data_IF_181195592439
#
_entry.id   IF_181195592439
#
_cell.length_a   1.000
_cell.length_b   1.000
_cell.length_c   1.000
_cell.angle_alpha   90.00
_cell.angle_beta   90.00
_cell.angle_gamma   90.00
#
_symmetry.space_group_name_H-M   'P 1'
#
loop_
_entity.id
_entity.type
_entity.pdbx_description
1 polymer ?
#
# COMPACT_ATOMS: atom_id res chain seq x y z
N UNK A 1 17.64 9.85 1.68
CA UNK A 1 16.39 9.86 2.45
C UNK A 1 15.64 8.31 2.40
N UNK A 2 14.82 8.01 3.17
CA UNK A 2 14.17 6.78 2.82
C UNK A 2 13.21 7.48 1.58
N UNK A 3 13.39 5.60 0.66
CA UNK A 3 11.71 5.83 0.23
C UNK A 3 10.76 5.73 0.30
N UNK A 4 9.78 6.14 0.45
CA UNK A 4 8.31 6.11 0.76
C UNK A 4 7.27 5.64 -0.12
N UNK A 5 6.90 4.77 0.29
CA UNK A 5 6.23 3.43 -0.76
C UNK A 5 5.27 3.00 -0.08
N UNK A 6 3.92 3.87 -0.82
CA UNK A 6 2.23 3.05 -0.21
C UNK A 6 2.33 2.08 -0.66
N UNK A 7 1.38 1.42 0.49
CA UNK A 7 0.84 0.13 0.40
C UNK A 7 -0.32 -0.36 0.46
N UNK A 8 -1.55 -0.28 -0.65
CA UNK A 8 -2.56 -0.52 -0.55
C UNK A 8 -3.30 -1.76 0.01
N UNK A 9 -3.91 -1.81 0.70
CA UNK A 9 -4.73 -3.13 1.49
C UNK A 9 -4.67 -4.33 1.02
N UNK A 10 -4.66 -4.31 -0.71
CA UNK A 10 -4.63 -5.87 -0.67
C UNK A 10 -2.95 -6.46 -0.06
N UNK A 11 -1.85 -5.80 -0.57
CA UNK A 11 -0.71 -5.67 -0.07
C UNK A 11 -0.17 -5.88 1.33
N UNK A 12 -1.23 -5.15 2.10
CA UNK A 12 -1.00 -5.28 3.43
C UNK A 12 -1.97 -6.47 4.12
N UNK A 13 -2.91 -6.78 3.44
CA UNK A 13 -3.94 -8.15 3.80
C UNK A 13 -3.00 -9.35 3.61
N UNK A 14 -2.52 -9.51 2.67
CA UNK A 14 -1.21 -10.10 1.90
C UNK A 14 -0.05 -10.39 3.21
N UNK A 15 0.52 -9.25 3.82
CA UNK A 15 1.34 -9.34 4.54
C UNK A 15 1.30 -9.70 5.89
N UNK A 16 -0.04 -9.33 6.45
CA UNK A 16 -0.48 -9.77 7.36
C UNK A 16 -1.52 -11.49 7.43
N UNK A 17 -1.57 -11.47 5.97
CA UNK A 17 -2.03 -13.59 6.03
C UNK A 17 -1.35 -14.41 6.01
N UNK A 18 0.31 -14.14 5.61
CA UNK A 18 0.90 -14.70 5.24
C UNK A 18 2.81 -14.28 6.06
N UNK A 19 3.36 -15.23 6.28
CA UNK A 19 4.63 -15.13 7.33
C UNK A 19 5.29 -15.13 6.17
N UNK A 20 5.71 -15.27 4.91
CA UNK A 20 6.62 -15.34 3.63
C UNK A 20 5.71 -14.53 2.70
N UNK A 21 7.08 -13.88 1.56
CA UNK A 21 6.12 -13.64 0.21
C UNK A 21 7.35 -12.13 0.67
N UNK A 22 6.91 -10.93 -1.04
CA UNK A 22 7.27 -10.35 -0.78
C UNK A 22 6.44 -9.58 -0.02
N UNK A 23 5.20 -9.43 -0.13
CA UNK A 23 4.31 -8.55 1.11
C UNK A 23 5.18 -8.38 2.52
N UNK A 24 5.07 -9.17 2.95
CA UNK A 24 6.04 -9.36 4.66
C UNK A 24 7.33 -8.92 4.36
N UNK A 25 8.05 -9.20 2.98
CA UNK A 25 9.21 -8.52 3.08
C UNK A 25 9.10 -6.99 2.75
N UNK A 26 8.94 -6.40 2.24
CA UNK A 26 8.36 -5.00 1.87
C UNK A 26 8.35 -4.31 3.47
N UNK A 27 6.97 -4.85 3.99
CA UNK A 27 6.80 -5.03 6.13
C UNK A 27 7.83 -4.78 6.73
N UNK A 28 8.90 -5.62 6.42
CA UNK A 28 10.31 -6.30 7.15
C UNK A 28 11.03 -4.66 6.86
N UNK A 29 11.75 -4.27 5.49
CA UNK A 29 12.19 -3.43 5.41
C UNK A 29 11.60 -2.17 5.94
N UNK A 30 10.53 -2.13 6.72
CA UNK A 30 10.00 -0.70 7.08
C UNK A 30 10.49 -1.10 8.32
N UNK A 31 10.38 -2.32 9.17
CA UNK A 31 10.61 -2.43 10.55
C UNK A 31 11.78 -2.28 10.48
N UNK A 32 12.78 -2.57 9.29
CA UNK A 32 14.42 -2.47 9.36
C UNK A 32 15.03 -0.76 9.43
N UNK A 33 13.96 0.28 8.92
CA UNK A 33 14.45 1.67 8.55
C UNK A 33 14.33 1.47 6.99
N UNK A 34 14.14 0.59 6.18
CA UNK A 34 15.03 0.99 4.82
C UNK A 34 14.30 1.92 4.10
N UNK A 35 13.00 1.75 4.04
CA UNK A 35 11.71 2.38 3.64
C UNK A 35 10.85 2.84 4.55
N UNK A 36 10.15 3.97 4.73
CA UNK A 36 9.10 4.31 4.87
C UNK A 36 7.58 4.33 4.36
N UNK A 37 6.64 3.03 5.01
CA UNK A 37 5.62 2.52 4.61
C UNK A 37 4.41 3.89 4.73
N UNK A 38 3.79 4.09 3.77
CA UNK A 38 2.97 4.88 3.64
C UNK A 38 1.69 4.02 3.46
N UNK A 39 0.22 4.62 4.81
CA UNK A 39 -0.91 4.10 4.55
C UNK A 39 -2.22 4.98 4.63
N UNK A 40 -3.12 5.22 4.36
CA UNK A 40 -4.72 6.02 4.62
C UNK A 40 -5.44 5.29 5.76
N UNK A 41 -5.86 5.93 6.44
CA UNK A 41 -6.91 4.74 7.17
C UNK A 41 -7.72 4.06 6.66
N UNK A 42 -8.22 4.33 5.39
CA UNK A 42 -9.01 3.69 4.22
C UNK A 42 -8.47 2.43 4.62
N UNK A 43 -7.22 2.20 4.24
CA UNK A 43 -5.88 0.95 3.78
C UNK A 43 -6.37 0.17 4.98
N UNK A 44 -6.47 1.05 6.16
CA UNK A 44 -6.06 0.04 7.72
C UNK A 44 -7.43 -0.63 7.84
N UNK A 45 -8.46 0.39 7.70
CA UNK A 45 -9.76 -0.15 7.60
C UNK A 45 -10.38 -1.32 7.07
N UNK A 46 -10.16 -0.77 5.46
CA UNK A 46 -10.33 -1.89 4.99
C UNK A 46 -9.41 -3.59 5.16
N UNK A 47 -8.39 -3.10 5.39
CA UNK A 47 -7.24 -4.55 5.71
C UNK A 47 -8.28 -5.43 6.94
N UNK A 48 -8.18 -4.25 7.73
CA UNK A 48 -8.89 -5.48 9.37
C UNK A 48 -10.02 -5.62 9.09
N UNK A 49 -11.01 -4.58 8.34
CA UNK A 49 -12.24 -5.31 7.58
C UNK A 49 -11.83 -7.11 7.03
N UNK A 50 -11.25 -6.79 5.89
CA UNK A 50 -11.28 -8.45 5.66
C UNK A 50 -10.38 -9.51 5.96
N UNK A 51 -9.43 -9.01 6.81
CA UNK A 51 -9.37 -9.82 7.17
C UNK A 51 -9.95 -10.76 8.94
N UNK A 52 -10.78 -9.87 8.94
CA UNK A 52 -11.60 -10.58 10.27
C UNK A 52 -12.84 -11.32 9.59
N UNK A 53 -12.81 -11.18 8.46
CA UNK A 53 -13.70 -12.01 7.75
C UNK A 53 -12.85 -13.45 7.20
N UNK A 54 -11.56 -13.87 7.77
CA UNK A 54 -11.35 -15.34 7.64
C UNK A 54 -11.63 -16.02 8.65
N UNK A 55 -11.52 -17.30 8.89
CA UNK A 55 -12.02 -18.38 9.86
C UNK A 55 -11.35 -18.08 10.64
N UNK A 56 -9.66 -17.99 10.88
CA UNK A 56 -8.75 -17.39 12.05
C UNK A 56 -8.29 -16.24 11.85
N UNK A 57 -8.74 -15.24 11.78
CA UNK A 57 -8.32 -13.71 11.59
C UNK A 57 -6.95 -13.53 12.56
N UNK A 58 -5.52 -13.28 11.55
CA UNK A 58 -4.24 -12.92 12.11
C UNK A 58 -4.43 -11.64 12.34
N UNK A 59 -5.39 -10.98 13.34
CA UNK A 59 -5.34 -9.86 13.87
C UNK A 59 -4.23 -9.42 14.75
N UNK A 60 -3.52 -10.77 15.43
CA UNK A 60 -2.12 -10.22 16.31
C UNK A 60 -1.30 -10.17 15.47
N UNK A 61 -0.99 -10.78 14.25
CA UNK A 61 0.01 -10.74 13.54
C UNK A 61 -0.12 -9.18 12.42
N UNK A 62 -1.33 -8.84 12.26
CA UNK A 62 -1.65 -7.26 12.12
C UNK A 62 -1.18 -6.32 12.65
N UNK A 63 -1.44 -6.63 13.93
CA UNK A 63 -0.88 -5.38 14.80
C UNK A 63 0.85 -5.29 15.04
N UNK A 64 1.44 -6.66 15.43
CA UNK A 64 2.30 -6.55 15.14
C UNK A 64 3.33 -5.78 14.13
N UNK A 65 3.33 -6.26 13.20
CA UNK A 65 3.12 -5.46 11.62
C UNK A 65 3.43 -3.79 11.61
N UNK A 66 2.11 -3.42 12.32
CA UNK A 66 1.99 -2.42 12.36
C UNK A 66 2.77 -1.45 13.04
N UNK A 67 3.05 -2.01 14.57
CA UNK A 67 4.30 -1.80 15.33
C UNK A 67 5.07 -1.93 15.18
N UNK A 68 5.77 -2.74 14.29
CA UNK A 68 7.12 -2.91 14.25
C UNK A 68 7.38 -2.02 13.06
N UNK A 69 6.92 -1.55 11.84
CA UNK A 69 7.33 -0.70 10.99
C UNK A 69 7.04 0.90 10.89
N UNK A 70 8.10 1.10 9.86
CA UNK A 70 8.37 3.15 10.43
C UNK A 70 7.02 3.28 9.31
N UNK A 71 5.96 3.52 9.88
CA UNK A 71 4.77 3.86 9.01
C UNK A 71 4.60 5.34 8.87
N UNK A 72 3.91 5.75 8.15
CA UNK A 72 3.10 7.51 7.97
C UNK A 72 1.66 7.10 7.41
N UNK A 73 1.10 7.29 8.27
CA UNK A 73 -0.30 7.72 7.71
C UNK A 73 -0.73 8.99 7.38
N UNK A 74 -1.34 8.93 6.11
CA UNK A 74 -1.95 9.55 5.43
C UNK A 74 -3.96 10.50 5.51
N UNK A 75 -4.13 11.39 5.85
CA UNK A 75 -5.28 12.04 5.87
C UNK A 75 -6.04 12.08 4.09
N UNK A 76 -7.09 12.36 3.73
CA UNK A 76 -7.86 12.53 2.22
C UNK A 76 -8.58 13.11 2.43
N UNK A 77 -9.26 13.81 2.21
CA UNK A 77 -9.83 15.39 2.23
C UNK A 77 -10.88 14.18 0.62
N UNK A 78 -12.86 14.17 1.15
CA UNK A 78 -13.17 13.82 0.29
C UNK A 78 -13.67 14.39 -1.37
N UNK A 79 -12.95 15.64 -1.44
CA UNK A 79 -13.08 16.12 -3.02
C UNK A 79 -11.64 15.55 -3.92
N UNK A 80 -10.85 15.29 -3.20
CA UNK A 80 -9.42 14.68 -3.24
C UNK A 80 -9.75 13.23 -4.13
N UNK A 81 -10.69 12.17 -3.44
CA UNK A 81 -11.33 10.92 -3.80
C UNK A 81 -12.12 11.48 -4.54
N UNK A 82 -13.02 12.59 -4.85
CA UNK A 82 -14.06 12.54 -6.01
C UNK A 82 -12.96 12.85 -7.42
N UNK A 83 -12.22 13.97 -7.38
CA UNK A 83 -11.15 13.64 -8.41
C UNK A 83 -10.75 12.49 -8.92
N UNK A 84 -9.94 11.71 -8.03
CA UNK A 84 -9.58 10.21 -8.07
C UNK A 84 -10.63 9.55 -8.39
N UNK A 85 -11.79 9.82 -8.37
CA UNK A 85 -13.19 8.41 -8.78
C UNK A 85 -13.25 9.09 -10.34
N UNK A 86 -12.60 9.71 -10.66
CA UNK A 86 -12.90 10.11 -12.66
C UNK A 86 -12.34 8.94 -13.40
N UNK A 87 -10.67 8.96 -12.90
CA UNK A 87 -10.02 7.81 -13.19
C UNK A 87 -9.97 6.29 -12.49
N UNK A 88 -10.81 6.01 -11.90
CA UNK A 88 -10.08 4.58 -11.34
C UNK A 88 -11.52 4.51 -10.29
N UNK A 89 -12.23 3.13 -10.52
CA UNK A 89 -13.18 2.70 -9.78
C UNK A 89 -13.54 3.56 -8.28
N UNK A 90 -14.33 3.39 -8.40
CA UNK A 90 -14.70 4.58 -6.66
C UNK A 90 -14.48 3.60 -5.79
N UNK A 91 -14.84 2.41 -5.30
CA UNK A 91 -13.86 1.74 -4.04
C UNK A 91 -12.82 1.77 -4.20
N UNK A 92 -11.83 1.80 -5.46
CA UNK A 92 -10.39 2.11 -5.03
C UNK A 92 -9.92 3.42 -5.19
N UNK A 93 -10.07 4.96 -5.41
CA UNK A 93 -10.30 6.32 -5.61
C UNK A 93 -10.19 6.70 -4.15
N UNK A 94 -10.33 5.84 -3.09
CA UNK A 94 -9.39 6.43 -1.88
C UNK A 94 -7.92 6.23 -1.66
N UNK A 95 -7.66 4.97 -2.17
CA UNK A 95 -6.44 4.04 -2.28
C UNK A 95 -5.27 5.62 -2.96
N UNK A 96 -5.79 5.95 -4.22
CA UNK A 96 -5.17 6.48 -5.22
C UNK A 96 -5.30 7.89 -4.91
N UNK A 97 -6.19 8.27 -4.10
CA UNK A 97 -5.81 10.06 -3.55
C UNK A 97 -5.08 10.22 -2.73
N UNK A 98 -5.14 9.13 -1.82
CA UNK A 98 -3.83 8.96 -0.88
C UNK A 98 -2.56 8.84 -1.31
N UNK A 99 -2.21 8.28 -2.09
CA UNK A 99 -1.16 7.44 -2.79
C UNK A 99 -0.70 8.82 -3.29
N UNK A 100 -1.72 9.94 -4.32
CA UNK A 100 -1.26 11.22 -4.91
C UNK A 100 -0.90 12.59 -3.70
N UNK A 101 -1.79 12.02 -3.00
CA UNK A 101 -1.77 13.42 -1.70
C UNK A 101 -0.33 13.18 -1.37
N UNK A 102 0.45 12.01 -1.25
CA UNK A 102 1.19 11.79 -0.20
C UNK A 102 2.58 11.79 -0.85
N UNK A 103 2.41 11.74 -2.18
CA UNK A 103 3.93 12.27 -2.58
C UNK A 103 4.97 10.97 -2.81
N UNK A 104 4.72 10.05 -3.55
CA UNK A 104 5.69 8.59 -2.63
C UNK A 104 6.46 8.45 -4.38
N UNK A 105 7.17 7.46 -3.69
CA UNK A 105 8.26 6.97 -4.80
C UNK A 105 7.51 5.73 -5.44
N UNK A 106 6.89 5.19 -4.44
CA UNK A 106 5.97 3.61 -5.90
C UNK A 106 4.32 3.79 -4.79
N UNK A 107 3.13 2.83 -5.45
CA UNK A 107 2.04 2.03 -4.98
C UNK A 107 2.42 1.43 -5.33
N UNK A 108 2.94 0.19 -4.17
CA UNK A 108 2.19 -1.34 -4.58
C UNK A 108 1.62 -2.15 -3.87
N UNK A 109 0.72 -2.81 -4.82
CA UNK A 109 -0.57 -3.21 -5.38
C UNK A 109 -0.80 -4.79 -5.56
N UNK A 110 -1.80 -5.45 -5.38
CA UNK A 110 -1.83 -6.73 -6.07
C UNK A 110 -2.98 -6.73 -7.20
N UNK A 111 -3.39 -5.57 -7.11
CA UNK A 111 -4.57 -5.51 -8.26
C UNK A 111 -4.51 -5.04 -9.67
N UNK A 112 -4.47 -6.50 -10.23
CA UNK A 112 -3.95 -6.16 -11.86
C UNK A 112 -5.35 -5.48 -12.94
N UNK A 113 -6.41 -5.71 -12.56
CA UNK A 113 -7.48 -5.22 -12.97
C UNK A 113 -7.75 -3.66 -12.90
N UNK A 114 -7.64 -2.87 -11.72
CA UNK A 114 -8.10 -1.80 -11.57
C UNK A 114 -6.95 -1.12 -10.77
N UNK A 115 -5.97 -1.85 -10.71
CA UNK A 115 -4.80 -0.38 -10.11
C UNK A 115 -3.64 -0.99 -11.13
N UNK A 116 -2.90 -1.85 -11.73
CA UNK A 116 -1.90 -2.41 -11.94
C UNK A 116 -1.89 -2.39 -13.58
N UNK A 117 -0.53 -2.05 -14.00
CA UNK A 117 -0.91 -2.07 -15.52
C UNK A 117 -1.74 -0.38 -16.35
N UNK A 118 -1.78 0.41 -15.65
CA UNK A 118 -2.42 1.17 -16.40
C UNK A 118 -1.35 2.95 -15.72
N UNK A 119 -0.93 3.21 -17.14
CA UNK A 119 0.11 4.25 -17.16
C UNK A 119 -0.47 5.72 -16.66
N UNK A 120 -1.79 5.75 -17.01
CA UNK A 120 -2.43 6.68 -16.91
C UNK A 120 -2.83 7.04 -15.38
N UNK A 121 -2.37 5.92 -14.48
CA UNK A 121 -2.73 5.94 -12.97
C UNK A 121 -1.32 6.24 -12.27
N UNK A 122 -0.06 6.25 -13.17
CA UNK A 122 0.93 6.46 -12.68
C UNK A 122 1.43 7.89 -13.07
N UNK A 123 0.74 8.05 -14.38
CA UNK A 123 0.58 9.88 -14.46
C UNK A 123 0.28 10.92 -13.49
N UNK A 124 -0.74 9.98 -13.10
CA UNK A 124 -1.93 11.06 -11.99
C UNK A 124 -1.32 10.86 -10.73
N UNK A 125 -0.70 10.11 -10.33
CA UNK A 125 -0.11 10.01 -9.02
C UNK A 125 1.64 10.37 -8.94
N UNK A 126 1.81 10.51 -9.96
CA UNK A 126 3.46 10.96 -10.69
C UNK A 126 4.40 9.72 -9.58
N UNK A 127 3.83 8.83 -9.72
CA UNK A 127 4.93 7.11 -9.28
C UNK A 127 4.77 6.12 -10.03
N UNK A 128 5.71 4.92 -9.97
CA UNK A 128 5.35 3.68 -10.47
C UNK A 128 4.66 3.05 -9.63
N UNK A 129 3.81 2.28 -10.54
CA UNK A 129 2.67 1.39 -9.54
C UNK A 129 3.15 -0.08 -9.98
N UNK A 130 3.43 -0.78 -8.83
CA UNK A 130 4.06 -1.96 -8.90
C UNK A 130 3.77 -3.40 -7.77
N UNK A 131 4.17 -4.76 -8.45
CA UNK A 131 3.44 -5.64 -7.27
C UNK A 131 4.86 -5.63 -6.56
N UNK A 132 4.26 -6.60 -5.32
CA UNK A 132 5.35 -6.25 -4.21
C UNK A 132 6.93 -6.68 -4.58
N UNK A 133 7.03 -7.85 -5.74
CA UNK A 133 8.28 -8.25 -6.51
C UNK A 133 8.72 -7.40 -6.87
N UNK A 134 8.17 -6.82 -7.45
CA UNK A 134 8.76 -5.65 -8.43
C UNK A 134 9.18 -4.37 -7.52
N UNK A 135 8.37 -4.44 -6.36
CA UNK A 135 8.89 -3.14 -5.58
C UNK A 135 10.32 -3.88 -4.78
N UNK A 136 10.47 -4.98 -4.34
CA UNK A 136 11.50 -5.41 -3.29
C UNK A 136 12.52 -5.43 -4.51
N UNK A 137 12.50 -6.46 -5.94
CA UNK A 137 13.38 -6.51 -7.06
C UNK A 137 14.11 -4.32 -6.99
N UNK A 138 13.19 -3.27 -7.37
CA UNK A 138 13.88 -2.29 -7.18
C UNK A 138 14.62 -1.41 -6.07
N UNK A 139 14.00 -2.04 -4.89
CA UNK A 139 14.50 -1.33 -3.68
C UNK A 139 15.77 -1.90 -3.27
N UNK A 140 15.72 -3.52 -3.68
CA UNK A 140 17.38 -4.12 -3.97
C UNK A 140 18.14 -3.59 -4.35
N UNK A 141 17.90 -3.33 -5.90
CA UNK A 141 18.75 -3.06 -6.91
C UNK A 141 19.62 -2.00 -6.63
N UNK A 142 18.67 -0.38 -5.55
CA UNK A 142 19.43 0.64 -5.46
C UNK A 142 20.43 0.62 -4.12
N UNK A 143 20.78 -0.68 -3.76
CA UNK A 143 21.22 -0.62 -2.47
C UNK A 143 23.11 -1.23 -2.59
#
# INVERSE_FOLDING_TARGET
MTPRIFIDSSVLFSAANSAKGHSRDLMLMGANGEITIVLSDYVLEETRRNLSQLKRPPLNEFDEILANARIEVVEVNKQVVLDAAKRIVLKDAPILAAAKIATVDMLVSLDKKHILNHPELEAYIKANIVTPIEAYQKLKATK
#
